data_IF_092718504984
#
_entry.id   IF_092718504984
#
_cell.length_a   1.000
_cell.length_b   1.000
_cell.length_c   1.000
_cell.angle_alpha   90.00
_cell.angle_beta   90.00
_cell.angle_gamma   90.00
#
_symmetry.space_group_name_H-M   'P 1'
#
loop_
_entity.id
_entity.type
_entity.pdbx_description
1 polymer ?
#
# COMPACT_ATOMS: atom_id res chain seq x y z
N UNK A 1 33.28 -5.60 31.34
CA UNK A 1 33.04 -4.83 30.37
C UNK A 1 32.51 -4.97 29.07
N UNK A 2 32.78 -6.49 28.82
CA UNK A 2 32.34 -7.24 27.89
C UNK A 2 31.24 -7.63 27.46
N UNK A 3 30.07 -7.86 28.35
CA UNK A 3 28.83 -8.35 28.77
C UNK A 3 27.75 -7.81 28.21
N UNK A 4 27.83 -6.09 28.18
CA UNK A 4 26.87 -5.31 27.65
C UNK A 4 27.09 -5.10 26.46
N UNK A 5 27.96 -5.29 25.53
CA UNK A 5 27.38 -5.85 24.08
C UNK A 5 26.94 -6.51 23.45
N UNK A 6 27.14 -7.75 23.96
CA UNK A 6 26.49 -9.03 23.94
C UNK A 6 24.57 -8.82 23.52
N UNK A 7 24.40 -8.67 24.93
CA UNK A 7 23.04 -7.80 25.40
C UNK A 7 22.48 -7.16 24.45
N UNK A 8 22.87 -6.24 24.19
CA UNK A 8 22.93 -5.12 23.08
C UNK A 8 22.23 -5.60 21.75
N UNK A 9 23.41 -6.63 21.11
CA UNK A 9 23.15 -7.46 19.93
C UNK A 9 21.91 -8.23 20.07
N UNK A 10 21.88 -8.89 20.53
CA UNK A 10 20.61 -10.06 20.82
C UNK A 10 19.56 -9.89 20.75
N UNK A 11 19.33 -8.35 21.92
CA UNK A 11 17.94 -7.32 21.78
C UNK A 11 17.40 -7.13 20.12
N UNK A 12 18.49 -6.38 19.52
CA UNK A 12 18.93 -5.87 18.17
C UNK A 12 18.15 -6.75 17.28
N UNK A 13 19.17 -8.56 16.62
CA UNK A 13 18.42 -9.38 16.54
C UNK A 13 17.28 -9.84 16.59
N UNK A 14 16.70 -10.07 18.08
CA UNK A 14 15.57 -10.24 18.28
C UNK A 14 14.29 -9.29 17.81
N UNK A 15 14.52 -8.30 17.56
CA UNK A 15 13.94 -7.37 17.10
C UNK A 15 13.45 -6.38 15.42
N UNK A 16 15.08 -7.08 14.74
CA UNK A 16 15.01 -7.32 13.32
C UNK A 16 14.64 -8.30 13.13
N UNK A 17 13.98 -9.65 13.64
CA UNK A 17 13.55 -10.83 13.76
C UNK A 17 11.82 -10.47 13.80
N UNK A 18 11.41 -10.12 15.20
CA UNK A 18 10.35 -9.86 14.77
C UNK A 18 9.60 -9.11 13.67
N UNK A 19 10.67 -7.67 13.40
CA UNK A 19 9.92 -6.81 12.54
C UNK A 19 9.73 -7.88 10.87
N UNK A 20 10.72 -8.67 10.47
CA UNK A 20 10.91 -9.33 10.21
C UNK A 20 9.74 -10.35 9.82
N UNK A 21 9.12 -10.93 10.58
CA UNK A 21 8.17 -11.98 10.48
C UNK A 21 6.92 -11.31 10.78
N UNK A 22 6.74 -9.86 11.21
CA UNK A 22 5.72 -9.33 10.97
C UNK A 22 5.32 -8.41 9.69
N UNK A 23 6.14 -8.21 9.00
CA UNK A 23 6.56 -7.81 8.00
C UNK A 23 6.05 -8.52 6.84
N UNK A 24 6.01 -9.66 6.94
CA UNK A 24 6.53 -11.03 5.50
C UNK A 24 4.83 -11.10 6.11
N UNK A 25 4.27 -11.66 7.40
CA UNK A 25 2.65 -11.72 7.51
C UNK A 25 1.81 -10.51 7.14
N UNK A 26 2.58 -9.67 7.68
CA UNK A 26 1.63 -8.57 6.98
C UNK A 26 1.79 -8.20 5.20
N UNK A 27 2.32 -8.81 4.51
CA UNK A 27 2.17 -8.96 3.00
C UNK A 27 2.03 -9.74 2.67
N UNK A 28 1.57 -11.01 3.30
CA UNK A 28 0.87 -11.29 2.96
C UNK A 28 -0.76 -11.67 3.33
N UNK A 29 -1.01 -11.16 4.29
CA UNK A 29 -2.44 -10.97 4.55
C UNK A 29 -3.15 -9.85 3.70
N UNK A 30 -2.13 -8.96 3.51
CA UNK A 30 -2.30 -7.78 2.31
C UNK A 30 -2.56 -8.28 0.93
N UNK A 31 -1.83 -8.98 0.80
CA UNK A 31 -2.11 -9.58 -0.73
C UNK A 31 -3.45 -10.32 -0.53
N UNK A 32 -3.60 -11.52 0.52
CA UNK A 32 -4.66 -12.39 0.29
C UNK A 32 -6.00 -11.88 0.63
N UNK A 33 -6.03 -10.72 0.53
CA UNK A 33 -7.21 -9.23 0.38
C UNK A 33 -7.06 -8.50 -0.66
N UNK A 34 -5.67 -7.97 -1.30
CA UNK A 34 -5.71 -7.06 -2.54
C UNK A 34 -6.50 -8.01 -4.17
N UNK A 35 -5.81 -9.05 -3.70
CA UNK A 35 -6.17 -10.18 -5.09
C UNK A 35 -7.83 -9.85 -5.21
N UNK A 36 -8.69 -10.57 -4.09
CA UNK A 36 -9.87 -10.57 -4.54
C UNK A 36 -10.36 -9.57 -4.78
N UNK A 37 -10.04 -8.28 -3.81
CA UNK A 37 -10.84 -6.87 -4.31
C UNK A 37 -10.60 -6.34 -5.67
N UNK A 38 -9.57 -6.54 -6.60
CA UNK A 38 -9.17 -6.05 -7.56
C UNK A 38 -10.06 -7.61 -8.55
N UNK A 39 -10.42 -8.88 -8.34
CA UNK A 39 -10.82 -9.69 -8.70
C UNK A 39 -12.32 -9.64 -9.09
N UNK A 40 -12.53 -8.88 -8.18
CA UNK A 40 -14.49 -8.89 -7.90
C UNK A 40 -14.66 -7.39 -9.28
N UNK A 41 -13.86 -6.43 -9.59
CA UNK A 41 -14.43 -5.44 -10.52
C UNK A 41 -14.86 -6.59 -11.82
N UNK A 42 -14.13 -7.36 -12.81
CA UNK A 42 -14.89 -8.10 -13.76
C UNK A 42 -16.39 -9.03 -13.26
N UNK A 43 -16.46 -9.15 -12.17
CA UNK A 43 -17.78 -9.79 -11.66
C UNK A 43 -18.91 -9.00 -11.53
N UNK A 44 -18.66 -7.94 -11.28
CA UNK A 44 -20.05 -7.00 -11.12
C UNK A 44 -19.96 -6.25 -12.18
N UNK A 45 -18.80 -6.09 -13.67
CA UNK A 45 -19.01 -5.08 -14.30
C UNK A 45 -19.51 -5.52 -15.96
N UNK A 46 -20.70 -5.62 -16.60
CA UNK A 46 -20.64 -6.39 -17.84
C UNK A 46 -19.55 -5.74 -19.09
N UNK A 47 -18.68 -5.62 -18.77
CA UNK A 47 -17.39 -4.87 -19.47
C UNK A 47 -17.52 -3.62 -20.04
N UNK A 48 -16.10 -3.57 -21.15
CA UNK A 48 -16.06 -2.31 -21.98
C UNK A 48 -15.55 -1.41 -21.03
N UNK A 49 -16.59 -0.19 -21.56
CA UNK A 49 -16.29 0.95 -21.01
C UNK A 49 -16.93 1.27 -19.26
N UNK A 50 -17.61 0.49 -18.98
CA UNK A 50 -18.54 0.11 -17.87
C UNK A 50 -17.08 -0.18 -16.84
N UNK A 51 -16.18 -1.18 -16.95
CA UNK A 51 -15.07 -1.96 -16.63
C UNK A 51 -14.06 -0.94 -16.20
N UNK A 52 -13.69 0.12 -17.10
CA UNK A 52 -12.61 0.88 -17.00
C UNK A 52 -12.74 2.13 -16.54
N UNK A 53 -14.46 2.47 -16.02
CA UNK A 53 -14.70 4.02 -15.75
C UNK A 53 -14.77 2.89 -13.67
N UNK A 54 -15.17 2.14 -13.50
CA UNK A 54 -14.62 1.19 -12.08
C UNK A 54 -13.41 1.25 -11.56
N UNK A 55 -12.43 0.80 -12.85
CA UNK A 55 -11.21 0.52 -12.36
C UNK A 55 -10.56 2.22 -12.39
N UNK A 56 -10.70 3.25 -13.06
CA UNK A 56 -10.15 4.42 -13.22
C UNK A 56 -10.47 4.71 -11.80
N UNK A 57 -12.45 5.00 -11.33
CA UNK A 57 -12.61 5.71 -10.14
C UNK A 57 -12.30 5.03 -8.80
N UNK A 58 -11.60 3.40 -8.59
CA UNK A 58 -10.79 2.92 -7.92
C UNK A 58 -9.81 3.25 -7.43
N UNK A 59 -9.14 3.65 -8.54
CA UNK A 59 -7.38 3.85 -8.39
C UNK A 59 -7.78 5.27 -8.12
N UNK A 60 -8.46 6.35 -8.55
CA UNK A 60 -8.82 7.63 -8.08
C UNK A 60 -8.46 7.63 -6.97
N UNK A 61 -9.48 6.59 -6.37
CA UNK A 61 -9.89 6.98 -4.62
C UNK A 61 -9.06 7.00 -4.11
N UNK A 62 -8.05 5.24 -4.15
CA UNK A 62 -7.09 4.99 -3.71
C UNK A 62 -5.57 6.17 -3.63
N UNK A 63 -5.39 6.66 -5.12
CA UNK A 63 -4.68 8.04 -4.90
C UNK A 63 -5.23 9.41 -4.07
N UNK A 64 -6.34 9.60 -4.24
CA UNK A 64 -6.70 10.28 -3.24
C UNK A 64 -6.39 9.93 -1.78
N UNK A 65 -7.06 8.95 -1.06
CA UNK A 65 -6.73 8.48 0.09
C UNK A 65 -5.46 8.60 0.40
N UNK A 66 -4.35 7.77 -0.25
CA UNK A 66 -2.60 7.78 -0.40
C UNK A 66 -2.52 9.22 0.20
N UNK A 67 -3.22 10.15 -0.29
CA UNK A 67 -2.35 11.77 -0.97
C UNK A 67 -3.01 12.36 1.02
N UNK A 68 -4.41 11.93 1.07
CA UNK A 68 -4.87 12.80 2.48
C UNK A 68 -4.07 12.00 3.65
N UNK A 69 -3.70 10.46 3.51
CA UNK A 69 -3.18 10.11 4.49
C UNK A 69 -1.27 10.40 4.28
N UNK A 70 -0.36 10.55 3.90
CA UNK A 70 0.26 11.10 3.47
C UNK A 70 0.45 12.30 4.21
N UNK A 71 -0.26 13.45 4.31
CA UNK A 71 -0.33 14.63 4.77
C UNK A 71 -0.49 14.49 5.96
N UNK A 72 -1.85 14.01 6.58
CA UNK A 72 -1.98 13.61 7.87
C UNK A 72 -1.44 13.33 8.83
N UNK A 73 -0.50 11.48 8.24
CA UNK A 73 -0.50 11.38 9.23
C UNK A 73 0.69 11.41 10.29
N UNK A 74 1.72 12.56 10.12
CA UNK A 74 2.54 12.68 11.30
C UNK A 74 1.64 14.12 12.04
N UNK A 75 0.20 14.60 11.44
CA UNK A 75 0.22 15.62 12.46
C UNK A 75 -0.82 14.56 13.43
N UNK A 76 -1.36 13.60 12.88
CA UNK A 76 -2.31 12.75 13.65
C UNK A 76 -1.49 11.73 14.89
N UNK A 77 -0.42 11.75 14.55
CA UNK A 77 0.61 10.93 15.43
C UNK A 77 1.28 12.29 16.49
N UNK A 78 1.43 13.22 16.38
CA UNK A 78 1.52 14.16 17.11
C UNK A 78 0.61 14.66 18.54
N UNK A 79 -0.03 14.47 17.68
CA UNK A 79 -1.72 15.21 18.26
C UNK A 79 -1.96 13.28 19.67
N UNK A 80 -2.20 12.77 18.58
CA UNK A 80 -2.02 11.36 19.43
C UNK A 80 -1.30 11.31 20.51
N UNK A 81 -0.34 11.32 20.32
CA UNK A 81 1.34 11.00 21.47
C UNK A 81 0.97 12.16 22.28
N UNK A 82 0.12 13.13 22.40
CA UNK A 82 1.22 14.11 22.82
C UNK A 82 2.85 14.44 23.29
N UNK A 83 3.63 14.18 22.09
CA UNK A 83 4.37 14.57 21.75
C UNK A 83 5.27 13.23 21.79
N UNK A 84 4.78 12.37 22.15
CA UNK A 84 5.18 11.04 22.33
C UNK A 84 5.05 10.03 20.97
N UNK A 85 6.03 10.14 20.26
CA UNK A 85 5.57 9.22 18.80
C UNK A 85 5.50 8.14 19.19
N UNK A 86 5.85 6.81 19.61
CA UNK A 86 5.83 5.78 20.16
C UNK A 86 3.91 5.36 20.60
N UNK A 87 3.66 6.37 21.37
CA UNK A 87 1.97 6.49 21.48
C UNK A 87 1.45 6.67 20.32
N UNK A 88 1.83 7.83 19.74
CA UNK A 88 0.89 8.69 18.97
C UNK A 88 0.99 7.43 17.65
N UNK A 89 2.00 6.45 16.90
CA UNK A 89 2.04 5.53 16.41
C UNK A 89 1.10 4.40 16.40
N UNK A 90 1.31 3.97 17.79
CA UNK A 90 0.26 3.13 18.26
C UNK A 90 -1.74 3.33 18.00
N UNK A 91 -2.07 4.33 18.21
CA UNK A 91 -2.92 4.55 18.57
C UNK A 91 -3.31 5.22 16.82
N UNK A 92 -2.52 5.79 16.23
CA UNK A 92 -2.82 6.11 14.77
C UNK A 92 -3.08 4.91 13.95
N UNK A 93 -2.24 3.63 14.12
CA UNK A 93 -2.42 2.43 13.98
C UNK A 93 -4.05 1.85 13.80
N UNK A 94 -4.17 2.15 15.12
CA UNK A 94 -5.36 1.46 15.86
C UNK A 94 -6.64 2.03 15.19
N UNK A 95 -6.70 3.12 14.77
CA UNK A 95 -7.96 3.63 14.12
C UNK A 95 -7.96 4.02 12.54
N UNK A 96 -6.72 3.78 11.99
CA UNK A 96 -6.67 3.00 10.79
C UNK A 96 -7.16 1.96 10.16
N UNK A 97 -6.26 0.58 11.19
CA UNK A 97 -6.70 -0.21 11.49
C UNK A 97 -8.79 -0.59 11.48
N UNK A 98 -9.19 -0.01 12.25
CA UNK A 98 -10.61 0.25 12.49
C UNK A 98 -11.31 0.61 11.54
N UNK A 99 -11.00 1.77 11.17
CA UNK A 99 -11.78 2.44 9.46
C UNK A 99 -11.33 1.31 8.00
N UNK A 100 -9.98 1.27 8.62
CA UNK A 100 -10.05 -0.30 7.19
C UNK A 100 -11.13 -1.38 7.50
N UNK A 101 -10.93 -2.10 8.68
CA UNK A 101 -11.81 -2.91 8.72
C UNK A 101 -13.20 -2.83 8.52
N UNK A 102 -13.68 -1.76 8.91
CA UNK A 102 -15.11 -1.37 8.93
C UNK A 102 -15.46 -0.83 7.52
N UNK A 103 -14.24 -0.27 6.62
CA UNK A 103 -14.89 -0.01 5.34
C UNK A 103 -14.89 -1.31 3.95
N UNK A 104 -13.79 -2.28 4.53
CA UNK A 104 -14.38 -4.04 4.17
C UNK A 104 -15.67 -4.19 4.41
N UNK A 105 -15.69 -4.33 5.65
CA UNK A 105 -17.48 -5.03 6.07
C UNK A 105 -18.32 -4.32 5.03
N UNK A 106 -18.10 -3.15 5.25
CA UNK A 106 -19.08 -1.68 4.37
C UNK A 106 -19.28 -2.58 3.19
N UNK A 107 -18.06 -2.75 2.29
CA UNK A 107 -18.18 -3.35 0.69
C UNK A 107 -18.47 -4.77 0.89
N UNK A 108 -18.28 -5.75 1.75
CA UNK A 108 -18.67 -6.85 1.65
C UNK A 108 -20.32 -6.75 1.90
N UNK A 109 -20.89 -6.24 2.61
CA UNK A 109 -22.49 -6.39 2.60
C UNK A 109 -22.88 -5.54 1.49
N UNK A 110 -22.73 -4.51 0.67
CA UNK A 110 -22.90 -3.78 -0.52
C UNK A 110 -23.17 -4.23 -1.78
N UNK A 111 -21.59 -5.26 -2.17
CA UNK A 111 -21.56 -5.55 -3.03
C UNK A 111 -22.20 -6.99 -3.45
N UNK A 112 -23.24 -7.04 -4.89
CA UNK A 112 -24.10 -8.13 -4.72
C UNK A 112 -23.17 -8.34 -6.31
N UNK A 113 -23.17 -9.66 -6.21
CA UNK A 113 -21.90 -10.76 -7.68
C UNK A 113 -23.28 -10.19 -8.58
N UNK A 114 -23.06 -9.85 -9.73
CA UNK A 114 -23.84 -9.34 -11.12
C UNK A 114 -23.47 -11.11 -12.07
N UNK A 115 -22.35 -11.11 -11.70
CA UNK A 115 -21.77 -12.19 -12.80
C UNK A 115 -22.04 -13.82 -13.01
N UNK A 116 -23.21 -14.32 -13.92
CA UNK A 116 -23.46 -15.57 -13.90
C UNK A 116 -22.40 -16.44 -14.77
N UNK A 117 -21.38 -16.17 -15.09
CA UNK A 117 -20.31 -16.66 -15.74
C UNK A 117 -20.08 -18.08 -14.51
N UNK A 118 -20.55 -19.42 -14.95
CA UNK A 118 -19.51 -20.56 -14.65
C UNK A 118 -18.49 -20.43 -15.03
N UNK A 119 -17.40 -19.91 -13.91
CA UNK A 119 -16.02 -20.21 -14.04
C UNK A 119 -15.58 -21.53 -13.79
N UNK A 120 -15.28 -22.39 -14.98
CA UNK A 120 -14.52 -23.71 -14.26
C UNK A 120 -13.17 -23.54 -13.95
N UNK A 121 -13.53 -24.09 -12.25
CA UNK A 121 -12.12 -24.36 -11.66
C UNK A 121 -10.97 -24.88 -12.67
N UNK A 122 -10.10 -23.69 -12.95
CA UNK A 122 -8.85 -23.69 -13.75
C UNK A 122 -7.97 -24.28 -12.91
N UNK A 123 -6.60 -25.21 -12.80
CA UNK A 123 -5.73 -25.82 -12.31
C UNK A 123 -4.41 -24.25 -12.17
N UNK A 124 -4.26 -24.16 -11.12
CA UNK A 124 -2.87 -23.19 -11.24
C UNK A 124 -2.05 -23.16 -12.20
N UNK A 125 -1.58 -24.92 -12.51
CA UNK A 125 -0.73 -24.97 -13.85
C UNK A 125 -1.42 -24.26 -15.23
N UNK A 126 -2.86 -25.05 -15.23
CA UNK A 126 -3.24 -24.11 -16.34
C UNK A 126 -3.59 -22.63 -16.84
N UNK A 127 -3.39 -22.01 -15.44
CA UNK A 127 -3.51 -20.25 -15.26
C UNK A 127 -2.31 -20.23 -15.67
N UNK A 128 -1.49 -20.39 -14.81
CA UNK A 128 0.40 -20.11 -15.27
C UNK A 128 0.57 -20.59 -17.20
N UNK A 129 0.58 -21.53 -17.22
CA UNK A 129 0.37 -21.79 -18.69
C UNK A 129 -0.23 -21.16 -19.66
N UNK A 130 -1.04 -20.84 -19.40
CA UNK A 130 -2.28 -19.66 -20.30
C UNK A 130 -1.44 -18.19 -20.23
N UNK A 131 -0.84 -17.60 -19.11
CA UNK A 131 -0.36 -16.76 -18.83
C UNK A 131 1.29 -16.66 -19.63
N UNK A 132 1.83 -17.40 -19.86
CA UNK A 132 2.91 -17.52 -20.25
C UNK A 132 3.17 -17.57 -21.65
N UNK A 133 2.11 -18.60 -22.37
CA UNK A 133 1.83 -18.31 -23.61
C UNK A 133 0.90 -17.38 -24.60
N UNK A 134 1.08 -16.29 -23.64
CA UNK A 134 0.41 -15.04 -24.06
C UNK A 134 1.41 -14.06 -23.96
N UNK A 135 1.95 -13.84 -25.01
CA UNK A 135 2.92 -12.67 -25.25
C UNK A 135 2.89 -11.49 -24.62
N UNK A 136 1.40 -10.96 -25.25
CA UNK A 136 0.83 -9.34 -24.66
C UNK A 136 0.80 -9.55 -23.32
N UNK A 137 0.33 -10.73 -22.58
CA UNK A 137 -0.10 -10.88 -20.80
C UNK A 137 1.30 -10.34 -20.47
N UNK A 138 2.38 -11.23 -20.71
CA UNK A 138 3.21 -11.22 -19.56
C UNK A 138 4.37 -10.22 -20.12
N UNK A 139 4.20 -9.23 -21.33
CA UNK A 139 4.70 -8.06 -21.71
C UNK A 139 4.19 -7.05 -20.56
N UNK A 140 2.28 -6.80 -20.58
CA UNK A 140 2.26 -5.86 -19.43
C UNK A 140 2.24 -6.19 -17.95
N UNK A 141 2.46 -7.44 -17.72
CA UNK A 141 2.62 -8.07 -16.15
C UNK A 141 3.88 -7.73 -15.90
N UNK A 142 5.37 -8.08 -16.89
CA UNK A 142 6.90 -7.48 -16.49
C UNK A 142 7.05 -5.95 -16.41
N UNK A 143 6.04 -5.21 -17.21
CA UNK A 143 5.73 -3.62 -16.78
C UNK A 143 5.42 -3.08 -15.85
N UNK A 144 3.98 -3.83 -15.43
CA UNK A 144 4.14 -3.59 -13.86
C UNK A 144 4.48 -3.45 -12.98
N UNK A 145 5.64 -4.87 -13.21
CA UNK A 145 5.93 -5.00 -12.07
C UNK A 145 7.54 -4.46 -11.75
N UNK A 146 7.98 -4.40 -13.24
CA UNK A 146 9.01 -3.36 -13.20
C UNK A 146 8.99 -1.98 -12.24
N UNK A 147 7.54 -0.84 -13.29
CA UNK A 147 7.51 0.00 -13.06
C UNK A 147 6.81 0.22 -11.28
N UNK A 148 6.14 -0.41 -10.72
CA UNK A 148 5.82 -0.53 -9.23
C UNK A 148 7.55 -0.92 -8.45
N UNK A 149 8.53 -1.54 -8.79
CA UNK A 149 9.61 -1.96 -8.29
C UNK A 149 10.38 -0.26 -8.22
N UNK A 150 10.53 0.37 -9.58
CA UNK A 150 10.69 1.24 -9.35
C UNK A 150 10.08 2.42 -8.61
N UNK A 151 8.82 2.78 -8.28
CA UNK A 151 7.81 3.39 -7.74
C UNK A 151 8.01 3.18 -6.08
N UNK A 152 8.19 1.89 -5.57
CA UNK A 152 8.37 1.41 -4.39
C UNK A 152 10.03 1.76 -3.80
N UNK A 153 10.85 1.35 -4.28
CA UNK A 153 11.77 1.10 -4.30
C UNK A 153 12.36 3.52 -4.03
N UNK A 154 11.87 4.19 -4.65
CA UNK A 154 12.59 5.44 -4.98
C UNK A 154 11.46 6.15 -3.78
N UNK A 155 9.94 5.56 -3.39
CA UNK A 155 9.21 6.19 -2.44
C UNK A 155 9.95 5.75 -1.03
N UNK A 156 10.57 4.72 -0.79
CA UNK A 156 11.39 4.11 0.25
C UNK A 156 12.65 4.78 1.04
N UNK A 157 13.02 5.06 -0.33
CA UNK A 157 14.66 5.76 -0.22
C UNK A 157 14.24 7.13 -0.26
N UNK A 158 12.82 7.79 -0.44
CA UNK A 158 13.05 9.43 -0.39
C UNK A 158 13.04 10.01 0.96
N UNK A 159 12.97 9.45 2.16
CA UNK A 159 13.25 9.80 3.75
C UNK A 159 14.68 9.50 3.88
N UNK A 160 15.20 8.71 3.14
CA UNK A 160 16.71 8.57 3.73
C UNK A 160 17.36 9.52 3.06
N UNK A 161 16.86 9.86 2.16
CA UNK A 161 17.49 11.30 0.99
C UNK A 161 17.48 12.19 2.12
N UNK A 162 16.25 13.01 2.55
CA UNK A 162 15.77 14.02 3.33
C UNK A 162 16.62 13.91 4.85
N UNK A 163 17.02 12.77 5.21
CA UNK A 163 17.48 12.15 6.54
C UNK A 163 18.61 12.46 6.42
N UNK A 164 19.38 11.78 5.45
CA UNK A 164 21.05 11.65 5.42
C UNK A 164 21.91 13.03 4.49
N UNK A 165 21.19 12.58 3.55
CA UNK A 165 21.81 13.58 2.02
C UNK A 165 21.39 15.26 2.21
N UNK A 166 20.34 15.38 2.65
CA UNK A 166 19.27 16.55 2.88
C UNK A 166 20.01 17.42 3.72
N UNK A 167 19.91 16.93 5.18
CA UNK A 167 20.50 16.87 6.33
C UNK A 167 19.79 18.20 7.22
N UNK A 168 20.12 18.28 8.47
CA UNK A 168 20.70 19.76 9.27
C UNK A 168 18.93 19.45 10.33
N UNK A 169 19.01 20.18 10.81
CA UNK A 169 17.74 20.46 12.07
C UNK A 169 16.42 19.99 11.07
N UNK A 170 16.28 20.87 10.13
CA UNK A 170 15.04 21.09 8.77
C UNK A 170 14.76 19.46 8.22
N UNK A 171 15.24 18.37 8.02
CA UNK A 171 14.91 17.50 7.24
C UNK A 171 14.04 17.15 7.06
N UNK A 172 12.92 17.17 8.26
CA UNK A 172 11.85 16.64 8.08
C UNK A 172 10.58 17.91 7.68
N UNK A 173 11.06 18.89 7.79
CA UNK A 173 10.46 20.02 7.13
C UNK A 173 10.44 19.83 5.71
N UNK A 174 11.83 20.07 5.17
CA UNK A 174 11.98 19.55 3.59
C UNK A 174 10.91 18.32 2.95
N UNK A 175 11.50 17.30 3.69
CA UNK A 175 10.34 15.76 3.88
C UNK A 175 8.65 16.31 3.56
N UNK A 176 8.28 16.75 4.25
CA UNK A 176 6.85 17.18 4.65
C UNK A 176 6.58 18.02 3.69
N UNK A 177 7.06 19.31 3.14
CA UNK A 177 7.13 19.62 2.17
C UNK A 177 6.78 18.90 0.68
N UNK A 178 8.16 18.48 0.31
CA UNK A 178 8.12 17.94 -0.74
C UNK A 178 7.05 16.64 -0.89
N UNK A 179 6.53 15.44 0.16
CA UNK A 179 5.49 15.09 0.19
C UNK A 179 3.87 15.66 -0.09
N UNK A 180 3.71 17.01 0.44
CA UNK A 180 2.61 17.80 0.26
C UNK A 180 2.39 18.49 -1.18
N UNK A 181 3.84 18.58 -1.58
CA UNK A 181 3.93 18.74 -2.69
C UNK A 181 3.48 17.86 -3.73
N UNK A 182 4.05 16.77 -3.48
CA UNK A 182 4.02 15.61 -4.35
C UNK A 182 2.46 15.01 -4.45
N UNK A 183 1.82 14.90 -3.33
CA UNK A 183 0.34 15.05 -3.04
C UNK A 183 -0.51 15.74 -3.69
N UNK A 184 -0.57 17.38 -3.59
CA UNK A 184 -1.06 18.27 -4.19
C UNK A 184 -0.69 17.98 -6.22
N UNK A 185 0.16 17.47 -6.21
CA UNK A 185 0.30 16.95 -8.24
C UNK A 185 -0.23 15.80 -8.30
N UNK A 186 -0.68 14.51 -7.30
CA UNK A 186 -1.33 13.34 -7.50
C UNK A 186 -2.32 13.93 -7.90
N UNK A 187 -2.94 15.24 -6.98
CA UNK A 187 -4.70 15.05 -6.64
C UNK A 187 -4.97 15.91 -8.12
N UNK A 188 -4.05 16.83 -8.64
CA UNK A 188 -4.35 17.36 -10.12
C UNK A 188 -4.13 16.40 -11.08
N UNK A 189 -3.01 15.33 -11.13
CA UNK A 189 -3.30 14.24 -11.90
C UNK A 189 -4.42 13.87 -12.24
N UNK A 190 -4.76 13.19 -11.14
CA UNK A 190 -6.14 13.11 -11.37
C UNK A 190 -7.33 13.61 -12.00
N UNK A 191 -7.67 14.57 -11.60
CA UNK A 191 -8.84 15.76 -12.45
C UNK A 191 -8.48 15.95 -13.34
N UNK A 192 -7.27 15.37 -14.28
CA UNK A 192 -6.65 15.42 -15.76
C UNK A 192 -7.61 14.07 -16.41
N UNK A 193 -7.36 12.86 -16.03
CA UNK A 193 -7.47 11.55 -16.46
C UNK A 193 -9.10 11.55 -16.53
#
# INVERSE_FOLDING_TARGET
EIGSGLVGSEMCIRDSAYAAVTYILWGVTYTMMDIPYWSMIPAFTEGGRERENMSTMARSCAGAGSAIVTVITMQCVYLLGNGNEYTGFKWYALIISILFFVSILITCVNIKEKSTVNVESVSVKQMFKALVQNDQAVAVVVTIVLINASVYITSNLVIYFFKYDFGGADWYNGYTLFNTFGGAVQILSLIHI
#
